data_IF_721025944183
#
_entry.id   IF_721025944183
#
_cell.length_a   1.000
_cell.length_b   1.000
_cell.length_c   1.000
_cell.angle_alpha   90.00
_cell.angle_beta   90.00
_cell.angle_gamma   90.00
#
_symmetry.space_group_name_H-M   'P 1'
#
loop_
_entity.id
_entity.type
_entity.pdbx_description
1 polymer ?
2 non-polymer ?
3 non-polymer ?
4 water ?
#
# COMPACT_ATOMS: atom_id res chain seq x y z
N UNK A 1 1.07 15.54 -11.15
CA UNK A 1 0.29 14.67 -12.03
C UNK A 1 -0.90 14.07 -11.30
N UNK A 2 -1.89 13.63 -12.06
CA UNK A 2 -2.93 12.76 -11.53
C UNK A 2 -2.65 11.34 -11.98
N UNK A 3 -2.46 10.44 -11.03
CA UNK A 3 -2.12 9.07 -11.34
C UNK A 3 -3.33 8.16 -11.13
N UNK A 4 -3.75 7.54 -12.22
CA UNK A 4 -4.84 6.57 -12.24
C UNK A 4 -4.49 5.36 -11.38
N UNK A 5 -5.49 4.64 -10.89
CA UNK A 5 -5.22 3.39 -10.17
C UNK A 5 -5.74 2.16 -10.91
N UNK A 6 -6.01 2.32 -12.20
CA UNK A 6 -6.32 1.16 -13.04
C UNK A 6 -5.15 0.19 -13.08
N UNK A 7 -3.94 0.74 -13.12
CA UNK A 7 -2.71 -0.06 -13.05
C UNK A 7 -1.96 0.26 -11.76
N UNK A 8 -0.98 -0.57 -11.43
CA UNK A 8 -0.06 -0.25 -10.34
C UNK A 8 0.60 1.09 -10.56
N UNK A 9 0.65 1.94 -9.52
CA UNK A 9 1.19 3.29 -9.72
C UNK A 9 2.70 3.29 -9.59
N UNK A 10 3.37 2.88 -10.66
CA UNK A 10 4.83 2.79 -10.67
C UNK A 10 5.43 4.07 -11.20
N UNK A 11 6.51 4.51 -10.56
CA UNK A 11 7.25 5.69 -10.97
C UNK A 11 8.74 5.42 -10.96
N UNK A 12 9.49 6.28 -11.64
CA UNK A 12 10.94 6.25 -11.57
C UNK A 12 11.42 7.07 -10.40
N UNK A 13 12.33 6.51 -9.61
CA UNK A 13 13.01 7.25 -8.56
C UNK A 13 14.50 7.31 -8.85
N UNK A 14 15.13 8.39 -8.40
CA UNK A 14 16.57 8.47 -8.35
C UNK A 14 17.07 8.45 -6.92
N UNK A 15 17.97 7.53 -6.63
CA UNK A 15 18.47 7.37 -5.27
C UNK A 15 19.85 6.75 -5.30
N UNK A 16 20.77 7.32 -4.51
CA UNK A 16 22.13 6.84 -4.45
C UNK A 16 22.78 6.76 -5.81
N UNK A 17 22.41 7.68 -6.70
CA UNK A 17 22.99 7.74 -8.04
C UNK A 17 22.42 6.69 -8.98
N UNK A 18 21.36 6.01 -8.54
CA UNK A 18 20.75 4.94 -9.33
C UNK A 18 19.34 5.33 -9.73
N UNK A 19 18.90 4.87 -10.90
CA UNK A 19 17.48 4.97 -11.29
C UNK A 19 16.79 3.64 -11.05
N UNK A 20 15.63 3.70 -10.39
CA UNK A 20 14.88 2.49 -10.08
C UNK A 20 13.39 2.76 -10.24
N UNK A 21 12.62 1.69 -10.44
CA UNK A 21 11.17 1.78 -10.48
C UNK A 21 10.63 1.40 -9.11
N UNK A 22 9.61 2.13 -8.67
CA UNK A 22 9.02 1.88 -7.36
C UNK A 22 7.53 2.13 -7.38
N UNK A 23 6.84 1.56 -6.41
CA UNK A 23 5.38 1.59 -6.34
C UNK A 23 4.97 2.65 -5.31
N UNK A 24 4.10 3.59 -5.70
CA UNK A 24 3.58 4.58 -4.76
C UNK A 24 2.52 3.94 -3.86
N UNK A 25 2.83 3.82 -2.57
CA UNK A 25 2.06 2.92 -1.70
C UNK A 25 1.53 3.65 -0.47
N UNK A 26 0.29 4.10 -0.55
CA UNK A 26 -0.34 4.82 0.56
C UNK A 26 -0.57 3.93 1.79
N UNK A 27 -0.51 2.62 1.60
CA UNK A 27 -0.64 1.68 2.71
C UNK A 27 0.64 1.46 3.49
N UNK A 28 1.75 1.98 2.95
CA UNK A 28 3.07 1.71 3.54
C UNK A 28 3.51 2.85 4.44
N UNK A 29 3.85 2.54 5.69
CA UNK A 29 4.39 3.58 6.58
C UNK A 29 5.74 4.04 6.06
N UNK A 30 6.52 3.09 5.55
CA UNK A 30 7.93 3.26 5.27
C UNK A 30 8.21 3.06 3.78
N UNK A 31 9.34 3.59 3.34
CA UNK A 31 9.86 3.34 2.00
C UNK A 31 10.87 2.20 2.08
N UNK A 32 10.64 1.17 1.28
CA UNK A 32 11.48 -0.03 1.31
C UNK A 32 11.92 -0.46 -0.08
N UNK A 33 13.24 -0.56 -0.26
CA UNK A 33 13.84 -0.88 -1.55
C UNK A 33 14.63 -2.17 -1.48
N UNK A 34 14.69 -2.87 -2.62
CA UNK A 34 15.52 -4.04 -2.77
C UNK A 34 16.99 -3.73 -2.49
N UNK A 35 17.77 -4.79 -2.26
CA UNK A 35 19.16 -4.60 -1.82
C UNK A 35 19.90 -3.60 -2.70
N UNK A 36 20.57 -2.68 -2.04
CA UNK A 36 21.39 -1.67 -2.70
C UNK A 36 22.31 -1.08 -1.63
N UNK A 37 23.37 -0.43 -2.08
CA UNK A 37 24.25 0.30 -1.18
C UNK A 37 23.75 1.72 -0.97
N UNK A 38 23.81 2.18 0.28
CA UNK A 38 23.58 3.58 0.62
C UNK A 38 24.66 4.03 1.59
N UNK A 39 25.02 5.33 1.55
CA UNK A 39 26.09 5.84 2.41
C UNK A 39 25.57 6.15 3.81
N UNK A 40 26.47 6.14 4.79
CA UNK A 40 26.16 6.62 6.13
C UNK A 40 25.72 5.52 7.08
N UNK A 41 25.30 5.95 8.26
CA UNK A 41 24.93 5.03 9.34
C UNK A 41 23.67 4.28 8.96
N UNK A 42 23.50 3.09 9.53
CA UNK A 42 22.22 2.40 9.50
C UNK A 42 22.00 1.58 10.76
N UNK A 43 20.75 1.20 11.00
CA UNK A 43 20.42 0.28 12.08
C UNK A 43 19.38 -0.72 11.62
N UNK A 44 19.37 -1.92 12.22
CA UNK A 44 18.45 -2.95 11.74
C UNK A 44 17.02 -2.68 12.19
N UNK A 45 16.07 -3.13 11.38
CA UNK A 45 14.64 -2.97 11.66
C UNK A 45 13.92 -4.21 11.17
N UNK A 46 12.84 -4.59 11.86
CA UNK A 46 11.90 -5.55 11.30
C UNK A 46 10.66 -4.82 10.86
N UNK A 47 10.18 -5.14 9.66
CA UNK A 47 8.95 -4.57 9.16
C UNK A 47 8.02 -5.65 8.69
N UNK A 48 6.73 -5.40 8.90
CA UNK A 48 5.71 -6.43 8.77
C UNK A 48 4.66 -6.04 7.76
N UNK A 49 4.22 -7.04 7.00
CA UNK A 49 3.19 -6.83 6.00
C UNK A 49 2.38 -8.09 5.91
N UNK A 50 1.62 -8.25 4.84
CA UNK A 50 1.03 -9.54 4.54
C UNK A 50 2.12 -10.60 4.39
N UNK A 51 1.96 -11.69 5.12
CA UNK A 51 2.90 -12.81 5.05
C UNK A 51 3.97 -12.78 6.14
N UNK A 52 4.02 -11.69 6.89
CA UNK A 52 4.88 -11.62 8.07
C UNK A 52 5.98 -10.60 7.89
N UNK A 53 7.10 -10.80 8.58
CA UNK A 53 8.11 -9.75 8.71
C UNK A 53 9.38 -10.06 7.93
N UNK A 54 10.08 -9.00 7.52
CA UNK A 54 11.44 -9.11 7.01
C UNK A 54 12.38 -8.14 7.71
N UNK A 55 13.64 -8.51 7.77
CA UNK A 55 14.68 -7.67 8.36
C UNK A 55 15.25 -6.74 7.29
N UNK A 56 15.37 -5.47 7.65
CA UNK A 56 15.89 -4.46 6.72
C UNK A 56 16.92 -3.58 7.41
N UNK A 57 17.72 -2.88 6.63
CA UNK A 57 18.61 -1.85 7.15
C UNK A 57 17.96 -0.48 7.01
N UNK A 58 17.92 0.27 8.10
CA UNK A 58 17.32 1.60 8.08
C UNK A 58 18.37 2.69 7.92
N UNK A 59 18.30 3.40 6.80
CA UNK A 59 19.15 4.57 6.56
C UNK A 59 18.32 5.83 6.67
N UNK A 60 18.84 6.81 7.41
CA UNK A 60 18.11 8.06 7.60
C UNK A 60 18.69 9.18 6.74
N UNK A 61 17.86 10.20 6.46
CA UNK A 61 18.33 11.42 5.80
C UNK A 61 18.93 11.13 4.44
N UNK A 62 18.24 10.30 3.67
CA UNK A 62 18.69 9.95 2.32
C UNK A 62 17.95 10.80 1.28
N UNK A 63 18.70 11.48 0.40
CA UNK A 63 18.07 12.25 -0.68
C UNK A 63 17.49 11.35 -1.74
N UNK A 64 16.29 11.68 -2.22
CA UNK A 64 15.64 10.90 -3.24
C UNK A 64 14.89 11.84 -4.15
N UNK A 65 14.77 11.46 -5.41
CA UNK A 65 13.91 12.20 -6.33
C UNK A 65 12.83 11.31 -6.90
N UNK A 66 11.58 11.70 -6.72
CA UNK A 66 10.45 10.84 -7.06
C UNK A 66 9.60 11.54 -8.12
N UNK A 67 9.60 10.97 -9.32
CA UNK A 67 8.82 11.54 -10.41
C UNK A 67 9.16 13.02 -10.57
N UNK A 68 10.41 13.38 -10.33
CA UNK A 68 10.89 14.74 -10.57
C UNK A 68 10.91 15.62 -9.34
N UNK A 69 10.39 15.09 -8.23
CA UNK A 69 10.26 15.88 -7.00
C UNK A 69 11.32 15.42 -6.00
N UNK A 70 12.11 16.37 -5.52
CA UNK A 70 13.15 16.09 -4.52
C UNK A 70 12.59 15.98 -3.11
N UNK A 71 13.10 15.02 -2.36
CA UNK A 71 12.76 14.90 -0.95
C UNK A 71 13.91 14.24 -0.22
N UNK A 72 13.82 14.22 1.09
CA UNK A 72 14.80 13.53 1.90
C UNK A 72 14.09 12.79 3.02
N UNK A 73 14.55 11.58 3.32
CA UNK A 73 13.90 10.80 4.37
C UNK A 73 14.53 9.46 4.57
N UNK A 74 13.88 8.65 5.39
CA UNK A 74 14.38 7.34 5.77
C UNK A 74 14.05 6.32 4.68
N UNK A 75 15.07 5.55 4.28
CA UNK A 75 14.91 4.48 3.31
C UNK A 75 15.34 3.16 3.92
N UNK A 76 14.45 2.17 3.85
CA UNK A 76 14.74 0.84 4.35
C UNK A 76 15.19 -0.03 3.19
N UNK A 77 16.20 -0.85 3.43
CA UNK A 77 16.77 -1.65 2.35
C UNK A 77 16.81 -3.11 2.81
N UNK A 78 16.30 -4.01 1.98
CA UNK A 78 16.31 -5.43 2.32
C UNK A 78 15.55 -6.25 1.31
N UNK A 79 15.19 -7.49 1.69
CA UNK A 79 14.67 -8.44 0.73
C UNK A 79 13.16 -8.27 0.51
N UNK A 80 12.76 -7.06 0.13
CA UNK A 80 11.38 -6.81 -0.23
C UNK A 80 11.10 -7.34 -1.64
N UNK A 81 9.92 -7.92 -1.85
CA UNK A 81 9.63 -8.45 -3.18
C UNK A 81 9.53 -7.34 -4.22
N UNK A 82 9.26 -6.12 -3.76
CA UNK A 82 9.17 -5.00 -4.69
C UNK A 82 9.45 -3.65 -4.04
N UNK A 83 9.97 -2.73 -4.83
CA UNK A 83 10.33 -1.40 -4.34
C UNK A 83 9.06 -0.61 -4.03
N UNK A 84 8.98 -0.08 -2.81
CA UNK A 84 7.78 0.62 -2.34
C UNK A 84 8.17 2.01 -1.85
N UNK A 85 7.47 3.03 -2.35
CA UNK A 85 7.56 4.38 -1.77
C UNK A 85 6.42 4.61 -0.78
N UNK A 86 6.77 4.75 0.49
CA UNK A 86 5.78 4.85 1.56
C UNK A 86 5.41 6.28 1.90
N UNK A 87 4.57 6.41 2.92
CA UNK A 87 4.03 7.72 3.27
C UNK A 87 5.11 8.71 3.67
N UNK A 88 6.17 8.22 4.31
CA UNK A 88 7.22 9.13 4.79
C UNK A 88 7.81 9.99 3.68
N UNK A 89 7.81 9.48 2.46
CA UNK A 89 8.25 10.28 1.32
C UNK A 89 7.12 10.83 0.45
N UNK A 90 6.00 10.11 0.39
CA UNK A 90 4.84 10.62 -0.32
C UNK A 90 4.36 11.98 0.22
N UNK A 91 4.45 12.18 1.53
CA UNK A 91 4.02 13.48 2.09
C UNK A 91 4.89 14.58 1.51
N UNK A 92 6.17 14.30 1.34
CA UNK A 92 7.16 15.34 1.04
C UNK A 92 6.99 15.86 -0.37
N UNK A 93 6.46 15.03 -1.26
CA UNK A 93 6.19 15.46 -2.63
C UNK A 93 4.75 15.95 -2.81
N UNK A 94 4.02 16.01 -1.70
CA UNK A 94 2.68 16.57 -1.69
C UNK A 94 1.65 15.64 -2.30
N UNK A 95 1.87 14.34 -2.17
CA UNK A 95 0.97 13.34 -2.73
C UNK A 95 -0.27 13.15 -1.86
N UNK A 96 -1.44 13.22 -2.49
CA UNK A 96 -2.71 12.99 -1.78
C UNK A 96 -3.57 11.97 -2.53
N UNK A 97 -4.45 11.30 -1.77
CA UNK A 97 -5.53 10.50 -2.34
C UNK A 97 -6.76 11.37 -2.54
N UNK A 98 -7.44 11.18 -3.66
CA UNK A 98 -8.59 12.03 -3.99
C UNK A 98 -9.71 11.20 -4.57
N UNK A 99 -10.92 11.43 -4.08
CA UNK A 99 -12.12 10.83 -4.67
C UNK A 99 -13.35 11.61 -4.22
N UNK B 1 -13.30 13.42 -1.02
CA UNK B 1 -12.37 14.08 -0.10
C UNK B 1 -10.93 14.03 -0.62
N UNK B 2 -10.10 14.89 -0.06
CA UNK B 2 -8.66 14.83 -0.30
C UNK B 2 -7.96 14.38 0.97
N UNK B 3 -7.26 13.26 0.89
CA UNK B 3 -6.65 12.66 2.06
C UNK B 3 -5.13 12.76 1.96
N UNK B 4 -4.55 13.52 2.89
CA UNK B 4 -3.10 13.60 2.99
C UNK B 4 -2.55 12.40 3.74
N UNK B 5 -1.23 12.25 3.72
CA UNK B 5 -0.63 10.98 4.09
C UNK B 5 0.30 11.12 5.29
N UNK B 6 0.11 12.18 6.07
CA UNK B 6 0.88 12.37 7.29
C UNK B 6 0.51 11.35 8.35
N UNK B 7 -0.74 10.88 8.31
CA UNK B 7 -1.17 9.72 9.08
C UNK B 7 -1.60 8.61 8.13
N UNK B 8 -1.80 7.41 8.66
CA UNK B 8 -2.35 6.32 7.88
C UNK B 8 -3.72 6.70 7.32
N UNK B 9 -3.97 6.34 6.06
CA UNK B 9 -5.26 6.71 5.46
C UNK B 9 -6.34 5.70 5.82
N UNK B 10 -6.71 5.72 7.09
CA UNK B 10 -7.73 4.82 7.63
C UNK B 10 -9.10 5.43 7.44
N UNK B 11 -10.01 4.63 6.94
CA UNK B 11 -11.37 5.07 6.72
C UNK B 11 -12.35 4.04 7.24
N UNK B 12 -13.60 4.44 7.41
CA UNK B 12 -14.63 3.49 7.78
C UNK B 12 -15.27 2.89 6.55
N UNK B 13 -15.37 1.56 6.56
CA UNK B 13 -16.07 0.82 5.51
C UNK B 13 -17.27 0.13 6.13
N UNK B 14 -18.25 -0.20 5.30
CA UNK B 14 -19.38 -0.99 5.75
C UNK B 14 -19.56 -2.21 4.86
N UNK B 15 -19.58 -3.38 5.49
CA UNK B 15 -19.68 -4.64 4.76
C UNK B 15 -20.49 -5.63 5.58
N UNK B 16 -21.51 -6.22 4.95
CA UNK B 16 -22.42 -7.11 5.67
C UNK B 16 -23.11 -6.40 6.83
N UNK B 17 -23.40 -5.13 6.64
CA UNK B 17 -24.13 -4.34 7.63
C UNK B 17 -23.30 -3.83 8.80
N UNK B 18 -22.01 -4.16 8.79
CA UNK B 18 -21.14 -3.83 9.91
C UNK B 18 -20.08 -2.81 9.50
N UNK B 19 -19.75 -1.90 10.42
CA UNK B 19 -18.69 -0.94 10.20
C UNK B 19 -17.36 -1.54 10.61
N UNK B 20 -16.33 -1.27 9.80
CA UNK B 20 -14.96 -1.65 10.14
C UNK B 20 -14.04 -0.50 9.73
N UNK B 21 -12.81 -0.51 10.23
CA UNK B 21 -11.77 0.42 9.81
C UNK B 21 -10.87 -0.26 8.79
N UNK B 22 -10.53 0.43 7.72
CA UNK B 22 -9.66 -0.14 6.71
C UNK B 22 -8.69 0.88 6.14
N UNK B 23 -7.59 0.40 5.58
CA UNK B 23 -6.53 1.25 5.09
C UNK B 23 -6.67 1.38 3.58
N UNK B 24 -6.68 2.61 3.08
CA UNK B 24 -6.62 2.81 1.63
C UNK B 24 -5.21 2.62 1.11
N UNK B 25 -5.01 1.58 0.29
CA UNK B 25 -3.66 1.09 -0.01
C UNK B 25 -3.44 0.96 -1.51
N UNK B 26 -2.82 1.98 -2.10
CA UNK B 26 -2.59 2.01 -3.54
C UNK B 26 -1.53 1.00 -3.96
N UNK B 27 -0.80 0.46 -2.99
CA UNK B 27 0.17 -0.61 -3.25
C UNK B 27 -0.44 -2.00 -3.35
N UNK B 28 -1.73 -2.12 -3.07
CA UNK B 28 -2.38 -3.42 -3.04
C UNK B 28 -3.22 -3.59 -4.30
N UNK B 29 -3.01 -4.68 -5.02
CA UNK B 29 -3.89 -5.00 -6.16
C UNK B 29 -5.32 -5.26 -5.66
N UNK B 30 -5.40 -5.99 -4.55
CA UNK B 30 -6.62 -6.60 -4.08
C UNK B 30 -7.00 -6.03 -2.72
N UNK B 31 -8.23 -6.29 -2.31
CA UNK B 31 -8.76 -5.88 -1.02
C UNK B 31 -8.79 -7.11 -0.12
N UNK B 32 -8.15 -6.99 1.04
CA UNK B 32 -8.05 -8.13 1.94
C UNK B 32 -8.51 -7.72 3.31
N UNK B 33 -9.46 -8.46 3.85
CA UNK B 33 -10.02 -8.16 5.17
C UNK B 33 -9.69 -9.27 6.15
N UNK B 34 -9.62 -8.89 7.43
CA UNK B 34 -9.46 -9.83 8.51
C UNK B 34 -10.64 -10.80 8.57
N UNK B 35 -10.42 -11.94 9.21
CA UNK B 35 -11.45 -12.97 9.28
C UNK B 35 -12.82 -12.38 9.57
N UNK B 36 -13.80 -12.85 8.81
CA UNK B 36 -15.19 -12.43 8.94
C UNK B 36 -16.03 -13.43 8.15
N UNK B 37 -17.35 -13.34 8.31
CA UNK B 37 -18.26 -14.17 7.54
C UNK B 37 -18.79 -13.40 6.34
N UNK B 38 -18.79 -14.06 5.19
CA UNK B 38 -19.47 -13.54 4.00
C UNK B 38 -20.32 -14.62 3.35
N UNK B 39 -21.29 -14.21 2.53
CA UNK B 39 -22.22 -15.18 1.97
C UNK B 39 -21.64 -15.85 0.75
N UNK B 40 -22.22 -17.00 0.39
CA UNK B 40 -21.98 -17.60 -0.91
C UNK B 40 -20.76 -18.50 -0.92
N UNK B 41 -20.30 -18.85 -2.11
CA UNK B 41 -19.15 -19.71 -2.25
C UNK B 41 -17.88 -18.88 -2.39
N UNK B 42 -16.77 -19.45 -1.97
CA UNK B 42 -15.48 -18.79 -2.14
C UNK B 42 -14.51 -19.66 -2.91
N UNK B 43 -13.52 -19.01 -3.51
CA UNK B 43 -12.49 -19.67 -4.30
C UNK B 43 -11.14 -19.40 -3.63
N UNK B 44 -10.15 -20.24 -3.90
CA UNK B 44 -8.85 -20.04 -3.30
C UNK B 44 -8.03 -18.96 -4.01
N UNK B 45 -7.25 -18.22 -3.24
CA UNK B 45 -6.24 -17.36 -3.82
C UNK B 45 -5.02 -17.30 -2.92
N UNK B 46 -3.85 -17.30 -3.55
CA UNK B 46 -2.61 -17.05 -2.84
C UNK B 46 -2.10 -15.66 -3.20
N UNK B 47 -1.98 -14.82 -2.17
CA UNK B 47 -1.49 -13.47 -2.38
C UNK B 47 -0.14 -13.24 -1.70
N UNK B 48 0.65 -12.37 -2.31
CA UNK B 48 2.01 -12.10 -1.84
C UNK B 48 2.13 -10.71 -1.27
N UNK B 49 2.69 -10.63 -0.06
CA UNK B 49 2.98 -9.35 0.56
C UNK B 49 4.46 -9.23 0.86
N UNK B 50 4.82 -8.23 1.65
CA UNK B 50 6.22 -7.98 1.93
C UNK B 50 6.88 -9.09 2.72
N UNK B 51 6.08 -9.86 3.45
CA UNK B 51 6.61 -10.96 4.27
C UNK B 51 6.52 -12.34 3.65
N UNK B 52 5.91 -12.42 2.48
CA UNK B 52 5.72 -13.70 1.81
C UNK B 52 4.29 -13.91 1.34
N UNK B 53 3.90 -15.17 1.21
CA UNK B 53 2.60 -15.50 0.64
C UNK B 53 1.63 -16.04 1.69
N UNK B 54 0.35 -15.72 1.53
CA UNK B 54 -0.69 -16.31 2.35
C UNK B 54 -1.84 -16.79 1.49
N UNK B 55 -2.56 -17.80 1.99
CA UNK B 55 -3.81 -18.23 1.37
C UNK B 55 -4.97 -17.45 1.93
N UNK B 56 -5.88 -17.04 1.05
CA UNK B 56 -7.06 -16.31 1.48
C UNK B 56 -8.30 -16.91 0.80
N UNK B 57 -9.47 -16.52 1.29
CA UNK B 57 -10.72 -16.92 0.66
C UNK B 57 -11.20 -15.77 -0.23
N UNK B 58 -11.47 -16.07 -1.50
CA UNK B 58 -11.95 -15.04 -2.42
C UNK B 58 -13.47 -15.07 -2.58
N UNK B 59 -14.12 -13.97 -2.19
CA UNK B 59 -15.55 -13.81 -2.42
C UNK B 59 -15.78 -12.74 -3.48
N UNK B 60 -16.66 -13.03 -4.44
CA UNK B 60 -16.90 -12.09 -5.53
C UNK B 60 -18.21 -11.34 -5.36
N UNK B 61 -18.27 -10.13 -5.93
CA UNK B 61 -19.52 -9.41 -6.09
C UNK B 61 -20.12 -9.07 -4.73
N UNK B 62 -19.26 -8.67 -3.81
CA UNK B 62 -19.70 -8.32 -2.46
C UNK B 62 -19.94 -6.80 -2.35
N UNK B 63 -21.12 -6.39 -1.85
CA UNK B 63 -21.32 -4.97 -1.63
C UNK B 63 -20.49 -4.46 -0.46
N UNK B 64 -19.84 -3.32 -0.66
CA UNK B 64 -19.02 -2.72 0.37
C UNK B 64 -19.01 -1.21 0.19
N UNK B 65 -19.26 -0.49 1.28
CA UNK B 65 -19.24 0.97 1.26
C UNK B 65 -17.89 1.44 1.80
N UNK B 66 -17.26 2.37 1.11
CA UNK B 66 -15.94 2.86 1.51
C UNK B 66 -15.99 4.38 1.66
N UNK B 67 -15.91 4.86 2.91
CA UNK B 67 -16.06 6.30 3.14
C UNK B 67 -17.39 6.82 2.59
N UNK B 68 -18.42 6.00 2.66
CA UNK B 68 -19.73 6.39 2.15
C UNK B 68 -19.95 6.13 0.66
N UNK B 69 -18.89 5.73 -0.04
CA UNK B 69 -18.99 5.47 -1.46
C UNK B 69 -19.29 3.99 -1.74
N UNK B 70 -20.30 3.73 -2.57
CA UNK B 70 -20.74 2.35 -2.80
C UNK B 70 -19.87 1.64 -3.84
N UNK B 71 -19.45 0.43 -3.48
CA UNK B 71 -18.73 -0.44 -4.39
C UNK B 71 -19.30 -1.86 -4.29
N UNK B 72 -19.08 -2.66 -5.32
CA UNK B 72 -19.47 -4.09 -5.27
C UNK B 72 -18.40 -4.87 -6.00
N UNK B 73 -17.64 -5.69 -5.29
CA UNK B 73 -16.53 -6.36 -5.92
C UNK B 73 -15.90 -7.43 -5.07
N UNK B 74 -14.69 -7.83 -5.46
CA UNK B 74 -14.03 -8.97 -4.88
C UNK B 74 -13.36 -8.63 -3.56
N UNK B 75 -13.72 -9.39 -2.54
CA UNK B 75 -13.13 -9.23 -1.22
C UNK B 75 -12.43 -10.52 -0.81
N UNK B 76 -11.17 -10.41 -0.42
CA UNK B 76 -10.38 -11.55 0.05
C UNK B 76 -10.39 -11.52 1.57
N UNK B 77 -10.51 -12.71 2.18
CA UNK B 77 -10.56 -12.80 3.64
C UNK B 77 -9.48 -13.74 4.11
N UNK B 78 -8.64 -13.26 5.04
CA UNK B 78 -7.53 -14.07 5.54
C UNK B 78 -6.72 -13.34 6.59
N UNK B 79 -5.56 -13.91 6.94
CA UNK B 79 -4.79 -13.43 8.07
C UNK B 79 -3.92 -12.24 7.69
N UNK B 80 -4.56 -11.12 7.43
CA UNK B 80 -3.86 -9.90 7.13
C UNK B 80 -3.63 -9.10 8.40
N UNK B 81 -2.53 -8.31 8.45
CA UNK B 81 -2.27 -7.47 9.62
C UNK B 81 -3.32 -6.38 9.84
N UNK B 82 -3.90 -5.87 8.76
CA UNK B 82 -4.95 -4.87 8.85
C UNK B 82 -5.87 -5.06 7.68
N UNK B 83 -7.11 -4.57 7.80
CA UNK B 83 -7.99 -4.49 6.65
C UNK B 83 -7.41 -3.54 5.61
N UNK B 84 -7.30 -4.02 4.36
CA UNK B 84 -6.72 -3.20 3.30
C UNK B 84 -7.70 -3.09 2.14
N UNK B 85 -7.94 -1.85 1.70
CA UNK B 85 -8.70 -1.60 0.49
C UNK B 85 -7.74 -1.37 -0.66
N UNK B 86 -7.74 -2.32 -1.59
CA UNK B 86 -6.83 -2.27 -2.74
C UNK B 86 -7.41 -1.61 -3.98
N UNK B 87 -6.63 -1.65 -5.06
CA UNK B 87 -7.01 -0.92 -6.26
C UNK B 87 -8.31 -1.42 -6.91
N UNK B 88 -8.65 -2.68 -6.71
CA UNK B 88 -9.89 -3.19 -7.30
C UNK B 88 -11.11 -2.38 -6.85
N UNK B 89 -11.12 -1.95 -5.58
CA UNK B 89 -12.19 -1.09 -5.08
C UNK B 89 -11.89 0.40 -5.12
N UNK B 90 -10.62 0.78 -4.94
CA UNK B 90 -10.26 2.19 -5.10
C UNK B 90 -10.66 2.75 -6.45
N UNK B 91 -10.57 1.93 -7.50
CA UNK B 91 -11.03 2.37 -8.82
C UNK B 91 -12.55 2.53 -8.91
N UNK B 92 -13.27 1.69 -8.18
CA UNK B 92 -14.74 1.78 -8.17
C UNK B 92 -15.24 3.07 -7.55
N UNK B 93 -14.51 3.59 -6.55
CA UNK B 93 -14.91 4.82 -5.88
C UNK B 93 -14.22 6.08 -6.44
N UNK B 94 -13.49 5.91 -7.53
CA UNK B 94 -12.95 7.05 -8.28
C UNK B 94 -11.72 7.67 -7.65
N UNK B 95 -10.92 6.84 -6.99
CA UNK B 95 -9.74 7.32 -6.30
C UNK B 95 -8.58 7.50 -7.27
N UNK B 96 -7.86 8.61 -7.13
CA UNK B 96 -6.58 8.78 -7.82
C UNK B 96 -5.53 9.28 -6.83
N UNK B 97 -4.26 9.17 -7.23
CA UNK B 97 -3.17 9.89 -6.56
C UNK B 97 -2.85 11.18 -7.28
N UNK B 98 -2.58 12.22 -6.50
CA UNK B 98 -2.33 13.54 -7.06
C UNK B 98 -1.16 14.22 -6.33
N UNK B 99 -0.23 14.77 -7.09
CA UNK B 99 0.79 15.64 -6.51
C UNK B 99 1.33 16.60 -7.56
X LIG C 1 11.43 9.86 7.05
X LIG D 1 0.30 18.80 3.12
X LIG E 1 -13.35 -6.42 -7.94
X LIG F 1 4.81 -10.41 -4.07
X LIG F 1 1.38 -2.82 2.80
X LIG F 1 3.02 -2.02 4.38
X LIG F 1 1.23 -1.40 2.66
X LIG F 1 2.50 -3.07 3.61
X LIG F 1 2.63 -4.55 -1.26
X LIG F 1 2.95 -4.21 3.79
X LIG F 1 3.94 -2.23 5.53
X LIG F 1 1.50 -4.90 -1.59
X LIG F 1 1.43 -6.51 0.02
X LIG F 1 5.39 -1.93 5.13
X LIG F 1 0.17 -7.52 -2.67
X LIG F 1 -0.67 -6.35 -4.38
X LIG F 1 5.50 -0.53 4.54
X LIG F 1 3.31 -2.05 7.87
X LIG F 1 0.40 -8.28 -4.87
X LIG F 1 6.28 -2.02 6.38
X LIG F 1 3.39 -0.22 6.55
X LIG F 1 1.52 -3.44 1.39
X LIG F 1 2.76 -2.92 0.66
X LIG F 1 2.61 -3.13 -0.86
X LIG F 1 3.54 -4.68 -2.42
X LIG F 1 3.76 -6.01 -2.78
X LIG F 1 0.92 -5.93 -0.93
X LIG F 1 -0.29 -6.54 -1.69
X LIG F 1 -1.33 -7.17 -0.76
X LIG F 1 -2.61 -7.41 -1.56
X LIG F 1 -0.82 -8.50 -0.21
X LIG F 1 -1.64 -6.23 0.41
X LIG F 1 0.03 -7.30 -3.99
X LIG F 1 0.63 -7.72 -6.16
X LIG F 1 4.38 -6.88 -1.89
X LIG F 1 4.62 -8.19 -2.25
X LIG F 1 4.35 -8.63 -3.55
X LIG F 1 3.83 -7.73 -4.48
X LIG F 1 3.53 -6.43 -4.09
X LIG F 1 0.11 -3.40 3.44
X LIG F 1 0.10 -3.21 4.82
X LIG F 1 -0.29 -1.98 5.35
X LIG F 1 -0.29 -1.80 6.73
X LIG F 1 0.09 -2.84 7.57
X LIG F 1 0.46 -4.06 7.04
X LIG F 1 0.41 -4.27 5.67
X LIG F 1 0.82 -2.46 9.44
X LIG F 1 3.56 -1.44 6.63
X LIG F 1 5.87 -2.96 4.10
X LIG F 1 2.05 -1.99 9.86
X LIG F 1 2.85 -1.22 9.01
#
# INVERSE_FOLDING_TARGET
>A
PQITLWQRPLVTIKIGGQLKEALLDTGADDTVLEEMSLPGRWKPKMIGGIGGFIKVRQYDQIPIEICGHKAIGTVLVGPTPTNVIGRNLLTQIGCTLNF
>B
PQITLWQRPLVTIKIGGQLKEALLDTGADDTVLEEMSLPGRWKPKMIGGIGGFIKVRQYDQIPIEICGHKAIGTVLVGPTPTNVIGRNLLTQIGCTLNF
>C hetero
1 CL CL
>D hetero
1 CL CL
>E hetero
1 CL CL
>F hetero
1 EQM BR C1 N1 O1 C2 N2 O2 C3 N3 O3 C4 N4 O4 C5 N5 O5 C6 O6 C7 C8 C9 C10 C11 C12 C13 C14 C15 C16 C17 C18 C19 C20 C21 C22 C23 C24 C25 C26 C27 C28 C29 C30 C31 C33 C34 C35 C36 C37
#
